data_IF_778429152245
#
_entry.id   IF_778429152245
#
_cell.length_a   1.000
_cell.length_b   1.000
_cell.length_c   1.000
_cell.angle_alpha   90.00
_cell.angle_beta   90.00
_cell.angle_gamma   90.00
#
_symmetry.space_group_name_H-M   'P 1'
#
loop_
_entity.id
_entity.type
_entity.pdbx_description
1 polymer ?
#
# COMPACT_ATOMS: atom_id res chain seq x y z
N UNK A 1 16.26 29.46 11.71
CA UNK A 1 16.48 27.86 11.29
C UNK A 1 14.93 27.24 11.32
N UNK A 2 14.43 26.84 10.61
CA UNK A 2 13.19 26.28 10.05
C UNK A 2 12.84 25.09 10.63
N UNK A 3 11.90 24.71 11.68
CA UNK A 3 12.26 23.25 12.25
C UNK A 3 11.38 22.34 11.39
N UNK A 4 11.44 21.28 11.26
CA UNK A 4 11.66 20.15 10.14
C UNK A 4 10.53 19.33 10.71
N UNK A 5 9.02 19.74 10.45
CA UNK A 5 7.92 18.99 11.24
C UNK A 5 7.96 17.41 10.35
N UNK A 6 7.79 16.80 11.62
CA UNK A 6 8.22 15.04 10.88
C UNK A 6 6.21 15.07 10.88
N UNK A 7 5.63 15.19 9.73
CA UNK A 7 4.45 14.48 9.49
C UNK A 7 3.87 13.25 9.58
N UNK A 8 2.78 12.29 10.68
CA UNK A 8 2.96 11.33 11.16
C UNK A 8 1.61 11.05 10.95
N UNK A 9 1.20 10.27 10.51
CA UNK A 9 -0.84 9.55 10.24
C UNK A 9 -1.03 8.34 9.16
N UNK A 10 -1.96 7.71 9.50
CA UNK A 10 -2.53 6.66 8.43
C UNK A 10 -2.90 7.14 6.89
N UNK A 11 -3.62 8.99 7.62
CA UNK A 11 -3.48 9.76 6.56
C UNK A 11 -2.49 9.90 5.29
N UNK A 12 -1.71 9.80 5.76
CA UNK A 12 -0.18 10.44 4.96
C UNK A 12 0.20 9.20 4.35
N UNK A 13 -0.27 7.56 4.80
CA UNK A 13 -0.20 5.82 4.15
C UNK A 13 -1.01 5.81 3.08
N UNK A 14 -2.09 6.56 3.57
CA UNK A 14 -3.45 6.14 2.65
C UNK A 14 -3.30 7.04 1.32
N UNK A 15 -2.63 8.27 1.36
CA UNK A 15 -2.46 8.89 0.55
C UNK A 15 -0.59 8.30 -0.56
N UNK A 16 -0.09 7.39 0.24
CA UNK A 16 1.06 6.92 -0.55
C UNK A 16 0.70 5.72 -1.10
N UNK A 17 -0.82 4.66 -0.73
CA UNK A 17 -0.82 3.76 -0.91
C UNK A 17 -1.86 3.98 -2.21
N UNK A 18 -2.17 4.77 -2.10
CA UNK A 18 -3.14 5.51 -3.56
C UNK A 18 -2.65 5.71 -4.62
N UNK A 19 -1.23 6.60 -4.32
CA UNK A 19 -0.28 6.71 -5.26
C UNK A 19 0.22 5.67 -6.01
N UNK A 20 0.35 4.60 -5.19
CA UNK A 20 0.84 3.54 -5.66
C UNK A 20 0.06 2.43 -6.47
N UNK A 21 -1.26 2.52 -6.17
CA UNK A 21 -2.39 1.70 -6.68
C UNK A 21 -2.21 1.87 -8.41
N UNK A 22 -2.51 3.68 -8.17
CA UNK A 22 -2.70 4.52 -9.78
C UNK A 22 -1.52 3.85 -10.72
N UNK A 23 -0.71 3.64 -10.19
CA UNK A 23 0.69 2.79 -11.07
C UNK A 23 0.71 1.38 -11.38
N UNK A 24 0.20 0.86 -10.77
CA UNK A 24 -0.34 -0.80 -10.84
C UNK A 24 -1.82 -0.61 -12.16
N UNK A 25 -2.30 -0.28 -11.30
CA UNK A 25 -3.88 -0.73 -12.01
C UNK A 25 -3.82 0.56 -13.29
N UNK A 26 -3.69 -0.40 -14.33
CA UNK A 26 -4.09 0.37 -15.63
C UNK A 26 -5.48 1.13 -15.51
N UNK A 27 -5.42 2.17 -16.30
CA UNK A 27 -7.14 2.59 -16.69
C UNK A 27 -7.96 1.91 -16.94
N UNK A 28 -8.12 0.91 -16.99
CA UNK A 28 -8.75 -0.88 -17.26
C UNK A 28 -9.81 -0.82 -15.90
N UNK A 29 -10.63 0.07 -15.60
CA UNK A 29 -11.54 -1.08 -14.74
C UNK A 29 -12.41 -1.85 -14.52
N UNK A 30 -12.19 -2.53 -15.91
CA UNK A 30 -12.59 -3.66 -16.02
C UNK A 30 -11.96 -4.95 -15.00
N UNK A 31 -10.64 -4.49 -14.66
CA UNK A 31 -10.20 -5.52 -13.51
C UNK A 31 -10.98 -6.08 -12.34
N UNK A 32 -11.34 -7.26 -12.10
CA UNK A 32 -11.82 -7.49 -10.76
C UNK A 32 -11.68 -7.41 -9.79
N UNK A 33 -12.08 -6.37 -8.86
CA UNK A 33 -10.96 -6.38 -7.40
C UNK A 33 -10.60 -7.22 -6.67
N UNK A 34 -10.77 -8.70 -7.07
CA UNK A 34 -10.07 -9.72 -6.75
C UNK A 34 -8.69 -9.91 -6.91
N UNK A 35 -8.48 -9.46 -8.47
CA UNK A 35 -7.35 -9.19 -9.18
C UNK A 35 -6.64 -8.28 -8.87
N UNK A 36 -7.10 -7.50 -8.73
CA UNK A 36 -6.86 -5.74 -7.79
C UNK A 36 -5.87 -6.47 -6.40
N UNK A 37 -6.83 -6.68 -5.91
CA UNK A 37 -5.92 -7.38 -4.41
C UNK A 37 -5.11 -8.42 -4.59
N UNK A 38 -5.03 -9.64 -5.69
CA UNK A 38 -3.83 -10.54 -5.88
C UNK A 38 -2.68 -9.88 -6.28
N UNK A 39 -2.81 -9.21 -7.04
CA UNK A 39 -1.62 -8.50 -7.44
C UNK A 39 -1.01 -7.09 -6.32
N UNK A 40 -1.49 -6.63 -5.58
CA UNK A 40 -1.30 -5.69 -4.24
C UNK A 40 -0.63 -6.86 -3.20
N UNK A 41 -0.71 -7.90 -3.38
CA UNK A 41 -0.56 -8.90 -2.27
C UNK A 41 0.99 -9.53 -2.40
N UNK A 42 0.96 -9.47 -3.68
CA UNK A 42 2.31 -9.88 -4.62
C UNK A 42 3.32 -8.90 -4.01
N UNK A 43 3.11 -7.66 -3.74
CA UNK A 43 3.79 -6.15 -3.66
C UNK A 43 4.04 -5.86 -2.49
N UNK A 44 3.17 -6.42 -1.49
CA UNK A 44 3.03 -6.64 0.07
C UNK A 44 4.34 -7.09 0.56
N UNK A 45 5.16 -6.49 1.41
CA UNK A 45 6.08 -7.27 2.76
C UNK A 45 5.17 -7.66 3.13
N UNK A 46 5.07 -8.87 3.73
CA UNK A 46 4.66 -9.82 5.34
C UNK A 46 4.82 -8.82 6.21
N UNK A 47 5.03 -8.29 7.64
CA UNK A 47 5.68 -8.24 8.82
C UNK A 47 6.15 -8.69 9.65
N UNK A 48 5.10 -9.53 9.74
CA UNK A 48 4.61 -10.83 10.83
C UNK A 48 4.55 -12.28 10.34
N UNK A 49 4.25 -13.52 10.73
CA UNK A 49 4.60 -14.77 10.35
C UNK A 49 3.08 -14.91 9.90
N UNK A 50 2.20 -13.82 10.23
CA UNK A 50 0.96 -14.09 9.74
C UNK A 50 1.07 -13.26 8.38
N UNK A 51 0.04 -14.06 7.48
CA UNK A 51 -0.79 -13.24 6.00
C UNK A 51 -1.01 -12.57 6.37
N UNK A 52 -2.21 -12.09 7.07
CA UNK A 52 -2.62 -10.92 7.43
C UNK A 52 -2.94 -10.57 9.37
N UNK A 53 -2.66 -9.61 10.02
CA UNK A 53 -2.51 -9.26 11.06
C UNK A 53 -3.66 -7.87 10.99
N UNK A 54 -3.79 -7.12 12.11
CA UNK A 54 -5.30 -6.18 12.52
C UNK A 54 -4.41 -4.93 12.43
N UNK A 55 -3.20 -4.92 12.79
CA UNK A 55 -2.36 -3.99 12.79
C UNK A 55 -1.83 -3.29 11.73
N UNK A 56 -1.17 -4.12 10.79
CA UNK A 56 -0.67 -4.23 9.09
C UNK A 56 -1.61 -4.42 8.27
N UNK A 57 -2.39 -5.23 8.28
CA UNK A 57 -3.19 -5.98 7.15
C UNK A 57 -2.16 -7.06 6.87
N UNK A 58 -1.97 -6.91 5.38
CA UNK A 58 -1.34 -8.00 4.78
C UNK A 58 0.10 -7.54 4.51
N UNK A 59 0.44 -6.78 5.30
CA UNK A 59 1.97 -5.49 5.70
C UNK A 59 2.17 -4.61 5.20
N UNK A 60 3.34 -4.32 5.02
CA UNK A 60 4.03 -2.90 3.89
C UNK A 60 4.20 -2.97 2.06
N UNK A 61 3.09 -2.84 1.77
CA UNK A 61 3.05 -1.98 0.23
C UNK A 61 4.33 -1.18 -0.14
N UNK A 62 5.81 -2.57 -0.78
CA UNK A 62 6.80 -1.52 -0.83
C UNK A 62 6.61 -1.12 -2.49
N UNK A 63 6.72 0.16 -2.64
CA UNK A 63 7.29 0.72 -4.18
C UNK A 63 8.51 0.34 -3.87
N UNK A 64 9.13 -0.77 -4.37
CA UNK A 64 10.33 -1.67 -5.29
C UNK A 64 10.41 -1.22 -6.28
N UNK A 65 11.47 -0.12 -6.79
CA UNK A 65 10.96 0.31 -8.01
C UNK A 65 12.05 -1.29 -9.06
#
# INVERSE_FOLDING_TARGET
MAEVKVLSGTSFFTANATGYISKLIPDDFSLPFKDILHRLKQKTQTLNNDERDSTYGYGLLLNKN
#
